data_IF_120296452331
#
_entry.id   IF_120296452331
#
_cell.length_a   1.000
_cell.length_b   1.000
_cell.length_c   1.000
_cell.angle_alpha   90.00
_cell.angle_beta   90.00
_cell.angle_gamma   90.00
#
_symmetry.space_group_name_H-M   'P 1'
#
loop_
_entity.id
_entity.type
_entity.pdbx_description
1 polymer ?
#
# COMPACT_ATOMS: atom_id res chain seq x y z
N UNK A 1 -3.37 11.24 -37.01
CA UNK A 1 -2.12 10.28 -37.56
C UNK A 1 -2.43 8.67 -37.03
N UNK A 2 -2.02 7.98 -37.29
CA UNK A 2 -2.06 6.44 -37.20
C UNK A 2 -0.93 6.19 -36.85
N UNK A 3 -0.51 6.61 -35.55
CA UNK A 3 0.63 5.93 -35.08
C UNK A 3 1.05 4.57 -35.51
N UNK A 4 2.03 4.37 -36.31
CA UNK A 4 2.72 2.62 -36.57
C UNK A 4 3.14 2.58 -35.64
N UNK A 5 3.24 2.66 -34.32
CA UNK A 5 3.98 1.81 -33.19
C UNK A 5 3.90 0.15 -32.92
N UNK A 6 4.73 -0.15 -33.01
CA UNK A 6 4.77 -1.55 -32.09
C UNK A 6 5.36 -1.95 -30.90
N UNK A 7 5.34 -2.58 -30.16
CA UNK A 7 5.79 -2.81 -28.79
C UNK A 7 6.24 -3.86 -28.62
N UNK A 8 7.63 -4.72 -28.28
CA UNK A 8 8.41 -5.89 -27.97
C UNK A 8 8.38 -5.53 -26.11
N UNK A 9 7.97 -6.86 -25.59
CA UNK A 9 7.64 -6.48 -24.05
C UNK A 9 8.82 -7.93 -24.04
N UNK A 10 9.87 -7.54 -23.42
CA UNK A 10 10.84 -8.24 -22.65
C UNK A 10 10.48 -9.20 -21.47
N UNK A 11 10.06 -10.66 -21.12
CA UNK A 11 9.24 -11.52 -20.63
C UNK A 11 9.88 -12.76 -20.13
N UNK A 12 10.80 -13.05 -20.60
CA UNK A 12 11.35 -14.15 -20.90
C UNK A 12 12.89 -14.67 -19.64
N UNK A 13 12.84 -13.80 -19.12
CA UNK A 13 13.53 -14.01 -17.97
C UNK A 13 13.37 -14.91 -16.95
N UNK A 14 14.54 -15.19 -16.46
CA UNK A 14 13.85 -16.46 -14.86
C UNK A 14 13.60 -15.96 -13.70
N UNK A 15 14.42 -14.80 -13.19
CA UNK A 15 14.06 -14.16 -11.96
C UNK A 15 14.48 -14.40 -10.85
N UNK A 16 15.20 -15.35 -11.05
CA UNK A 16 16.21 -16.26 -9.84
C UNK A 16 16.42 -15.28 -8.72
N UNK A 17 16.65 -13.97 -8.64
CA UNK A 17 16.22 -12.86 -7.36
C UNK A 17 15.06 -12.63 -6.53
N UNK A 18 14.18 -13.18 -7.64
CA UNK A 18 13.21 -13.05 -6.73
C UNK A 18 12.38 -13.85 -5.54
N UNK A 19 12.84 -15.04 -5.87
CA UNK A 19 12.97 -16.73 -4.90
C UNK A 19 11.24 -17.16 -5.19
N UNK A 20 10.64 -16.75 -6.29
CA UNK A 20 9.57 -17.30 -7.38
C UNK A 20 10.10 -18.43 -8.01
N UNK A 21 9.34 -19.10 -7.89
CA UNK A 21 9.10 -20.51 -8.63
C UNK A 21 8.70 -20.85 -9.89
N UNK A 22 8.63 -19.48 -9.97
CA UNK A 22 7.58 -19.08 -11.87
C UNK A 22 8.39 -18.07 -12.32
N UNK A 23 8.46 -17.90 -13.54
CA UNK A 23 8.85 -16.64 -14.54
C UNK A 23 8.46 -15.61 -13.64
N UNK A 24 9.91 -14.59 -13.95
CA UNK A 24 9.57 -13.13 -13.16
C UNK A 24 8.19 -12.40 -13.50
N UNK A 25 8.16 -12.23 -14.51
CA UNK A 25 7.19 -11.37 -15.29
C UNK A 25 5.85 -11.85 -15.03
N UNK A 26 5.48 -13.28 -14.50
CA UNK A 26 4.13 -13.80 -13.64
C UNK A 26 4.20 -13.45 -12.61
N UNK A 27 5.11 -13.07 -11.73
CA UNK A 27 5.27 -12.79 -10.15
C UNK A 27 3.71 -11.40 -10.17
N UNK A 28 2.84 -10.98 -9.58
CA UNK A 28 1.57 -10.91 -9.12
C UNK A 28 2.55 -9.74 -8.39
N UNK A 29 1.97 -8.56 -8.82
CA UNK A 29 1.62 -7.10 -8.26
C UNK A 29 0.85 -6.45 -8.11
N UNK A 30 0.37 -6.70 -6.35
CA UNK A 30 -1.23 -6.52 -6.18
C UNK A 30 -2.12 -7.48 -6.74
N UNK A 31 -2.99 -6.66 -7.48
CA UNK A 31 -3.95 -8.32 -8.56
C UNK A 31 -3.41 -9.00 -9.79
N UNK A 32 -2.58 -7.72 -10.52
CA UNK A 32 -2.13 -8.28 -11.66
C UNK A 32 -0.80 -8.83 -12.08
N UNK A 33 -0.52 -9.64 -12.64
CA UNK A 33 1.20 -10.01 -12.85
C UNK A 33 2.05 -8.70 -13.46
N UNK A 34 3.59 -8.51 -13.63
CA UNK A 34 4.27 -7.48 -14.19
C UNK A 34 3.90 -7.63 -15.42
N UNK A 35 3.86 -8.33 -15.97
CA UNK A 35 4.07 -8.42 -17.63
C UNK A 35 2.39 -8.06 -17.92
N UNK A 36 1.23 -8.05 -17.41
CA UNK A 36 0.05 -7.87 -18.02
C UNK A 36 -0.10 -6.08 -17.49
N UNK A 37 0.72 -5.51 -16.09
CA UNK A 37 0.38 -4.54 -16.23
C UNK A 37 1.25 -3.46 -17.08
N UNK A 38 2.54 -4.39 -17.72
CA UNK A 38 3.60 -3.59 -18.50
C UNK A 38 2.53 -3.85 -19.94
N UNK A 39 1.83 -4.82 -20.52
CA UNK A 39 0.78 -4.51 -21.73
C UNK A 39 -0.14 -3.58 -21.68
N UNK A 40 -0.95 -3.38 -20.24
CA UNK A 40 -1.72 -2.53 -20.08
C UNK A 40 -1.73 -0.57 -20.24
N UNK A 41 -0.32 -0.76 -20.02
CA UNK A 41 0.66 0.48 -20.25
C UNK A 41 1.18 0.81 -21.07
N UNK A 42 1.48 -0.07 -22.43
CA UNK A 42 1.61 0.22 -23.91
C UNK A 42 0.78 -0.03 -24.59
N UNK A 43 -0.47 -0.79 -24.34
CA UNK A 43 -1.98 -0.66 -25.17
C UNK A 43 -2.05 0.75 -25.81
N UNK A 44 -2.36 1.08 -25.40
CA UNK A 44 -2.91 2.74 -25.51
C UNK A 44 -2.15 3.62 -26.69
N UNK A 45 -0.62 2.94 -27.04
CA UNK A 45 -0.07 3.61 -28.24
C UNK A 45 0.85 2.62 -28.70
N UNK A 46 0.85 1.29 -28.77
CA UNK A 46 1.05 0.86 -29.53
C UNK A 46 0.49 -0.34 -29.82
N UNK A 47 -0.07 -0.60 -31.72
CA UNK A 47 -1.02 -1.17 -32.52
C UNK A 47 -0.65 -2.56 -31.98
N UNK A 48 0.42 -3.14 -32.08
CA UNK A 48 1.24 -4.16 -31.82
C UNK A 48 1.85 -4.54 -31.00
N UNK A 49 1.51 -5.52 -29.69
CA UNK A 49 2.13 -5.60 -28.92
C UNK A 49 2.86 -7.48 -28.55
N UNK A 50 4.35 -7.59 -29.17
CA UNK A 50 4.46 -8.80 -28.92
C UNK A 50 5.01 -9.16 -27.54
N UNK A 51 4.88 -10.04 -26.78
CA UNK A 51 5.31 -10.60 -25.68
C UNK A 51 6.38 -11.95 -25.80
N UNK A 52 7.60 -11.99 -25.34
CA UNK A 52 8.52 -12.84 -25.25
C UNK A 52 8.79 -13.18 -24.08
N UNK A 53 8.33 -14.94 -23.78
CA UNK A 53 7.89 -15.54 -22.94
C UNK A 53 9.15 -16.81 -22.43
N UNK A 54 9.67 -17.20 -21.35
CA UNK A 54 10.40 -18.26 -21.22
C UNK A 54 9.66 -19.57 -22.11
N UNK A 55 11.18 -20.43 -21.67
CA UNK A 55 10.51 -21.80 -22.84
C UNK A 55 9.66 -22.42 -22.36
N UNK A 56 8.65 -23.01 -22.77
CA UNK A 56 7.22 -24.14 -22.35
C UNK A 56 6.45 -23.32 -21.44
N UNK A 57 6.36 -21.66 -21.49
CA UNK A 57 5.53 -20.77 -21.18
C UNK A 57 4.42 -20.16 -21.69
N UNK A 58 4.67 -20.17 -23.19
CA UNK A 58 4.00 -19.89 -24.04
C UNK A 58 2.54 -19.40 -23.99
N UNK A 59 1.59 -20.64 -23.61
CA UNK A 59 0.42 -21.03 -23.12
C UNK A 59 0.04 -20.07 -22.04
N UNK A 60 0.76 -20.26 -21.57
CA UNK A 60 0.20 -19.75 -20.02
C UNK A 60 0.68 -17.92 -19.95
N UNK A 61 1.31 -17.42 -20.36
CA UNK A 61 0.99 -16.01 -21.21
C UNK A 61 -0.12 -15.65 -21.77
N UNK A 62 -0.40 -16.62 -22.81
CA UNK A 62 -1.45 -16.50 -23.78
C UNK A 62 -2.55 -16.67 -23.05
N UNK A 63 -3.08 -17.33 -22.26
CA UNK A 63 -4.19 -17.62 -21.18
C UNK A 63 -4.26 -16.58 -20.41
N UNK A 64 -3.09 -15.61 -19.94
CA UNK A 64 -3.32 -14.28 -19.01
C UNK A 64 -3.65 -13.31 -20.08
N UNK A 65 -3.00 -13.07 -20.81
CA UNK A 65 -2.63 -11.82 -21.85
C UNK A 65 -4.06 -11.59 -22.69
N UNK A 66 -4.82 -12.86 -22.88
CA UNK A 66 -5.63 -13.01 -24.05
C UNK A 66 -5.18 -13.22 -25.48
N UNK A 67 -6.45 -12.62 -26.81
CA UNK A 67 -5.58 -12.86 -27.98
C UNK A 67 -5.25 -11.29 -28.31
N UNK A 68 -5.16 -10.09 -27.58
CA UNK A 68 -4.87 -8.95 -27.63
C UNK A 68 -3.21 -8.68 -28.17
N UNK A 69 -2.86 -9.46 -27.54
CA UNK A 69 -0.98 -9.55 -27.70
C UNK A 69 -0.61 -10.96 -28.41
N UNK A 70 0.68 -10.50 -29.25
CA UNK A 70 1.36 -11.80 -29.80
C UNK A 70 2.36 -12.38 -28.39
N UNK A 71 2.30 -13.48 -28.87
CA UNK A 71 3.06 -13.83 -27.09
C UNK A 71 3.71 -14.74 -28.32
N UNK A 72 4.90 -15.03 -28.20
CA UNK A 72 5.94 -15.79 -28.70
C UNK A 72 7.03 -16.46 -27.50
N UNK A 73 7.59 -17.58 -28.19
CA UNK A 73 9.19 -18.23 -27.43
C UNK A 73 9.97 -16.96 -27.47
N UNK A 74 10.58 -16.86 -26.25
CA UNK A 74 11.86 -16.02 -26.46
C UNK A 74 13.29 -16.86 -26.50
N UNK A 75 14.52 -15.97 -26.79
CA UNK A 75 15.76 -16.52 -27.08
C UNK A 75 16.41 -16.95 -25.67
N UNK A 76 17.51 -17.75 -26.03
CA UNK A 76 18.64 -17.68 -24.78
C UNK A 76 19.25 -16.39 -24.14
N UNK A 77 19.66 -15.27 -25.01
CA UNK A 77 19.67 -13.92 -24.55
C UNK A 77 18.07 -13.42 -24.68
N UNK A 78 18.56 -12.01 -23.94
CA UNK A 78 17.45 -11.26 -23.94
C UNK A 78 17.54 -10.51 -25.49
N UNK A 79 18.67 -10.08 -26.08
CA UNK A 79 19.01 -9.88 -27.32
C UNK A 79 18.45 -11.12 -28.66
N UNK A 80 18.44 -12.14 -28.34
CA UNK A 80 17.72 -13.26 -29.38
C UNK A 80 16.30 -13.40 -28.99
N UNK A 81 15.52 -12.89 -27.68
CA UNK A 81 14.73 -12.69 -27.27
C UNK A 81 13.29 -11.32 -28.25
N UNK A 82 14.46 -10.10 -28.19
CA UNK A 82 14.17 -9.45 -29.39
C UNK A 82 13.94 -8.84 -30.73
N UNK A 83 15.48 -10.15 -31.24
CA UNK A 83 15.81 -10.51 -32.81
C UNK A 83 14.34 -11.22 -33.13
N UNK A 84 13.87 -12.42 -32.59
CA UNK A 84 12.74 -12.95 -32.69
C UNK A 84 11.70 -12.40 -32.84
N UNK A 85 11.10 -11.84 -31.59
CA UNK A 85 10.38 -10.41 -31.83
C UNK A 85 10.28 -9.50 -33.17
N UNK A 86 10.89 -8.93 -33.49
CA UNK A 86 11.07 -7.69 -33.72
C UNK A 86 10.93 -8.40 -35.52
N UNK A 87 11.67 -9.71 -36.11
CA UNK A 87 11.08 -10.73 -37.11
C UNK A 87 9.57 -10.99 -37.37
N UNK A 88 8.56 -10.55 -36.26
CA UNK A 88 7.37 -10.57 -36.09
C UNK A 88 6.64 -9.54 -36.42
N UNK A 89 7.43 -8.24 -36.86
CA UNK A 89 6.49 -7.01 -36.64
C UNK A 89 6.63 -6.88 -38.27
N UNK A 90 4.97 -6.81 -38.25
CA UNK A 90 4.68 -6.36 -40.27
C UNK A 90 5.73 -5.01 -40.42
N UNK A 91 6.29 -4.74 -41.78
CA UNK A 91 6.71 -3.63 -41.87
C UNK A 91 5.98 -2.37 -42.41
N UNK A 92 4.68 -2.52 -41.61
CA UNK A 92 3.86 -1.24 -41.75
C UNK A 92 3.85 -0.43 -40.60
N UNK A 93 5.05 -1.23 -39.69
CA UNK A 93 5.25 -0.22 -38.32
C UNK A 93 6.57 0.26 -38.28
N UNK A 94 6.73 1.50 -38.05
CA UNK A 94 7.74 2.26 -38.34
C UNK A 94 8.56 2.12 -37.32
N UNK A 95 8.04 2.68 -35.56
CA UNK A 95 8.74 2.86 -34.48
C UNK A 95 8.28 1.68 -33.98
N UNK A 96 9.16 1.04 -33.04
CA UNK A 96 9.25 -0.30 -32.31
C UNK A 96 10.07 0.47 -30.69
N UNK A 97 9.14 0.18 -29.81
CA UNK A 97 9.29 0.30 -28.28
C UNK A 97 10.12 -0.88 -27.92
N UNK A 98 10.89 -1.64 -27.39
CA UNK A 98 11.80 -2.50 -26.13
C UNK A 98 11.10 -2.24 -24.70
N UNK A 99 10.66 -2.83 -23.95
CA UNK A 99 10.05 -2.86 -22.75
C UNK A 99 10.47 -3.56 -21.74
N UNK A 100 10.99 -3.98 -20.87
CA UNK A 100 11.08 -4.79 -19.73
C UNK A 100 10.02 -5.04 -19.24
N UNK A 101 9.39 -6.44 -18.97
CA UNK A 101 8.13 -6.44 -18.34
C UNK A 101 8.37 -6.15 -16.62
N UNK A 102 9.37 -6.21 -16.05
CA UNK A 102 10.12 -5.93 -15.14
C UNK A 102 10.05 -4.65 -14.60
N UNK A 103 9.87 -3.13 -15.44
CA UNK A 103 9.67 -1.85 -15.07
C UNK A 103 7.98 -2.12 -15.36
N UNK A 104 7.05 -2.74 -14.96
CA UNK A 104 5.55 -2.96 -14.59
C UNK A 104 4.73 -1.40 -14.65
N UNK A 105 5.52 -0.77 -14.20
CA UNK A 105 4.60 0.85 -13.75
C UNK A 105 5.20 1.95 -14.43
N UNK A 106 6.03 1.57 -15.39
CA UNK A 106 6.17 2.55 -16.80
C UNK A 106 4.87 2.80 -17.18
N UNK A 107 4.39 4.66 -17.08
CA UNK A 107 3.44 4.77 -17.45
C UNK A 107 2.56 5.14 -18.76
N UNK A 108 1.91 5.11 -19.22
CA UNK A 108 1.38 5.32 -20.81
C UNK A 108 2.21 6.53 -21.34
N UNK A 109 2.21 7.88 -20.57
CA UNK A 109 1.97 8.91 -20.65
C UNK A 109 4.13 9.07 -20.97
N UNK A 110 4.76 8.65 -20.14
CA UNK A 110 6.25 8.47 -20.14
C UNK A 110 6.13 7.28 -21.49
N UNK A 111 5.93 6.53 -21.89
CA UNK A 111 5.80 5.59 -22.94
C UNK A 111 5.71 6.17 -24.48
N UNK A 112 4.54 7.28 -23.90
CA UNK A 112 4.48 8.58 -25.08
C UNK A 112 5.32 9.73 -25.48
N UNK A 113 6.40 9.84 -24.46
CA UNK A 113 6.66 10.49 -24.69
C UNK A 113 8.44 10.17 -25.51
N UNK A 114 8.77 8.95 -25.25
CA UNK A 114 9.77 8.34 -25.96
C UNK A 114 9.13 8.03 -27.50
N UNK A 115 7.89 8.13 -27.73
CA UNK A 115 7.69 8.16 -29.57
C UNK A 115 7.29 9.25 -30.01
N UNK A 116 6.95 10.56 -29.08
CA UNK A 116 7.05 11.78 -29.68
C UNK A 116 8.09 12.41 -29.73
N UNK A 117 9.31 12.05 -29.18
CA UNK A 117 10.90 12.41 -30.23
C UNK A 117 11.22 11.67 -31.18
N UNK A 118 10.59 10.38 -31.49
CA UNK A 118 11.00 9.20 -32.79
C UNK A 118 9.93 10.04 -33.79
N UNK A 119 8.94 10.17 -33.39
CA UNK A 119 7.85 11.02 -34.56
C UNK A 119 8.79 12.45 -34.83
N UNK A 120 9.55 13.20 -34.07
CA UNK A 120 9.99 14.14 -34.29
C UNK A 120 11.36 14.31 -34.71
N UNK A 121 11.81 13.10 -35.46
CA UNK A 121 12.96 13.05 -35.99
C UNK A 121 14.57 12.03 -35.51
N UNK A 122 13.97 12.04 -34.06
CA UNK A 122 15.13 10.90 -33.52
C UNK A 122 14.87 9.45 -33.96
N UNK A 123 16.26 9.14 -34.06
CA UNK A 123 16.19 7.53 -34.76
C UNK A 123 16.12 6.29 -33.42
N UNK A 124 16.58 6.47 -32.32
CA UNK A 124 16.83 6.26 -31.07
C UNK A 124 16.49 7.09 -29.92
N UNK A 125 15.69 6.44 -29.21
CA UNK A 125 15.45 7.21 -27.65
C UNK A 125 15.35 6.55 -26.55
N UNK A 126 16.26 6.85 -25.64
CA UNK A 126 15.84 5.88 -24.38
C UNK A 126 15.52 7.20 -22.59
N UNK A 127 15.04 6.91 -22.06
CA UNK A 127 14.48 7.47 -20.53
C UNK A 127 15.66 7.14 -20.00
N UNK A 128 16.13 8.03 -19.10
CA UNK A 128 17.19 7.43 -18.47
C UNK A 128 16.53 8.67 -16.80
N UNK A 129 17.21 8.17 -15.78
CA UNK A 129 17.18 8.93 -14.26
C UNK A 129 18.82 9.97 -13.81
N UNK A 130 18.99 10.41 -13.35
CA UNK A 130 20.13 11.10 -12.74
C UNK A 130 20.81 9.82 -11.78
N UNK A 131 21.57 10.21 -11.90
CA UNK A 131 22.70 9.08 -10.81
C UNK A 131 22.80 10.03 -9.54
N UNK A 132 22.47 9.52 -8.32
CA UNK A 132 21.95 10.30 -7.27
C UNK A 132 23.54 9.76 -6.72
N UNK A 133 24.09 8.77 -6.33
CA UNK A 133 25.32 8.04 -5.36
C UNK A 133 26.39 8.26 -6.42
N UNK A 134 27.67 7.89 -5.16
CA UNK A 134 28.94 8.00 -6.32
C UNK A 134 29.21 6.57 -6.26
N UNK A 135 29.64 6.86 -7.91
CA UNK A 135 29.71 5.11 -8.29
C UNK A 135 31.03 5.38 -8.44
N UNK A 136 31.52 3.90 -8.05
CA UNK A 136 32.96 3.41 -8.00
C UNK A 136 33.39 2.27 -9.16
N UNK A 137 34.23 2.42 -9.87
CA UNK A 137 34.74 1.48 -10.26
C UNK A 137 35.38 0.49 -9.91
N UNK A 138 35.12 -1.09 -9.62
CA UNK A 138 36.17 -2.13 -8.69
C UNK A 138 36.73 -2.72 -9.73
N UNK A 139 38.25 -3.18 -9.17
CA UNK A 139 38.37 -4.60 -10.15
C UNK A 139 37.74 -6.13 -9.38
N UNK A 140 38.15 -7.02 -9.82
CA UNK A 140 38.24 -7.96 -9.71
C UNK A 140 38.23 -8.85 -7.99
N UNK A 141 38.61 -8.02 -7.02
CA UNK A 141 39.11 -8.02 -6.13
C UNK A 141 38.24 -6.72 -5.07
N UNK A 142 37.56 -6.17 -5.56
CA UNK A 142 36.81 -5.29 -4.79
C UNK A 142 37.25 -4.20 -4.53
N UNK A 143 38.49 -3.92 -5.23
CA UNK A 143 39.12 -2.46 -4.49
C UNK A 143 38.98 -1.59 -5.83
N UNK A 144 38.37 -0.15 -5.76
CA UNK A 144 38.26 1.04 -5.98
C UNK A 144 39.13 1.44 -7.02
N UNK A 145 38.82 1.25 -8.55
CA UNK A 145 40.32 1.79 -9.54
C UNK A 145 39.76 3.08 -10.13
N UNK A 146 38.45 3.29 -10.19
CA UNK A 146 37.83 4.51 -10.87
C UNK A 146 36.61 5.43 -9.77
N UNK A 147 36.44 6.34 -10.08
CA UNK A 147 35.15 7.37 -9.14
C UNK A 147 34.66 8.50 -10.57
N UNK A 148 34.29 7.57 -11.80
CA UNK A 148 33.72 8.52 -12.56
C UNK A 148 32.60 10.17 -11.97
N UNK A 149 32.28 10.83 -13.01
CA UNK A 149 32.14 11.83 -12.44
C UNK A 149 30.34 11.51 -13.32
N UNK A 150 29.49 11.52 -11.96
CA UNK A 150 28.44 10.64 -11.78
C UNK A 150 27.34 12.05 -12.92
N UNK A 151 27.92 13.63 -13.32
CA UNK A 151 26.65 13.98 -13.70
C UNK A 151 26.41 13.71 -15.53
N UNK A 152 27.98 13.08 -15.62
CA UNK A 152 27.57 12.97 -17.08
C UNK A 152 27.28 11.20 -17.30
N UNK A 153 26.61 10.81 -15.67
CA UNK A 153 26.23 9.25 -16.01
C UNK A 153 24.72 9.29 -16.11
N UNK A 154 24.03 8.22 -16.54
CA UNK A 154 22.59 8.56 -16.52
C UNK A 154 22.27 6.62 -16.47
N UNK A 155 20.93 6.52 -15.60
CA UNK A 155 20.71 5.10 -15.34
C UNK A 155 19.85 4.90 -16.36
N UNK A 156 20.06 4.24 -17.24
CA UNK A 156 18.67 4.03 -17.98
C UNK A 156 17.56 3.09 -17.83
N UNK A 157 16.07 3.68 -18.35
CA UNK A 157 15.07 2.86 -17.93
C UNK A 157 14.79 2.37 -19.66
N UNK A 158 13.53 1.97 -19.89
CA UNK A 158 12.54 1.42 -20.57
C UNK A 158 11.38 1.92 -20.79
N UNK A 159 10.38 2.38 -21.09
CA UNK A 159 10.43 1.52 -23.25
C UNK A 159 11.92 2.83 -23.39
N UNK A 160 12.55 1.63 -24.01
CA UNK A 160 13.77 2.02 -25.46
C UNK A 160 12.80 2.44 -26.55
N UNK A 161 12.69 3.38 -27.44
CA UNK A 161 11.87 3.71 -28.73
C UNK A 161 13.31 4.16 -30.17
N UNK A 162 12.84 2.81 -31.12
CA UNK A 162 13.45 2.88 -31.85
C UNK A 162 13.10 3.16 -33.31
N UNK A 163 13.39 3.66 -34.10
CA UNK A 163 12.74 3.29 -35.81
C UNK A 163 13.26 1.99 -36.00
N UNK A 164 12.27 1.22 -36.54
CA UNK A 164 12.24 0.10 -37.00
C UNK A 164 13.47 -0.48 -37.73
N UNK A 165 14.10 0.06 -38.76
CA UNK A 165 15.18 0.08 -39.44
C UNK A 165 16.65 0.12 -39.11
N UNK A 166 16.15 1.48 -37.78
CA UNK A 166 17.72 1.44 -37.29
C UNK A 166 17.88 0.22 -36.25
N UNK A 167 17.16 -0.01 -35.53
CA UNK A 167 16.55 -1.70 -34.74
C UNK A 167 17.34 -2.94 -35.48
N UNK A 168 16.24 -2.77 -36.32
CA UNK A 168 16.52 -3.93 -37.11
C UNK A 168 18.39 -4.16 -37.93
N UNK A 169 18.80 -3.19 -38.05
CA UNK A 169 20.53 -2.99 -38.57
C UNK A 169 21.27 -3.17 -37.30
N UNK A 170 21.04 -2.71 -36.33
CA UNK A 170 21.53 -3.06 -34.90
C UNK A 170 21.54 -4.29 -34.44
N UNK A 171 20.53 -4.92 -34.83
CA UNK A 171 20.54 -6.61 -34.02
C UNK A 171 20.93 -7.40 -35.00
N UNK A 172 21.27 -6.80 -36.83
CA UNK A 172 21.75 -7.38 -37.58
C UNK A 172 23.62 -7.23 -37.16
N UNK A 173 24.25 -6.67 -36.80
CA UNK A 173 24.99 -6.29 -36.64
C UNK A 173 26.21 -6.81 -35.59
N UNK A 174 25.52 -6.91 -34.25
CA UNK A 174 25.39 -7.29 -32.96
C UNK A 174 24.89 -8.52 -32.94
N UNK A 175 25.59 -9.35 -31.93
CA UNK A 175 24.81 -10.77 -31.04
C UNK A 175 24.56 -10.43 -29.73
N UNK A 176 25.34 -9.62 -28.95
CA UNK A 176 24.99 -9.06 -27.41
C UNK A 176 25.16 -7.59 -27.21
N UNK A 177 24.82 -7.14 -26.02
CA UNK A 177 24.41 -5.88 -25.34
C UNK A 177 23.90 -6.00 -24.15
N UNK A 178 24.34 -5.05 -23.16
CA UNK A 178 23.43 -5.12 -22.15
C UNK A 178 22.11 -4.29 -22.28
N UNK A 179 22.03 -3.48 -22.94
CA UNK A 179 20.50 -3.10 -23.76
C UNK A 179 20.40 -3.21 -25.38
N UNK A 180 19.33 -2.26 -26.07
CA UNK A 180 19.07 -2.05 -27.40
C UNK A 180 19.47 -1.24 -27.87
N UNK A 181 20.00 -0.08 -26.98
CA UNK A 181 20.65 1.64 -27.14
C UNK A 181 22.10 1.08 -27.76
N UNK A 182 22.57 -0.02 -26.81
CA UNK A 182 24.04 -0.41 -26.88
C UNK A 182 24.47 -0.75 -28.46
N UNK A 183 23.26 -1.75 -28.61
CA UNK A 183 23.65 -1.97 -30.26
C UNK A 183 23.50 -1.11 -30.84
N UNK A 184 22.58 -0.19 -30.80
CA UNK A 184 22.21 0.73 -32.06
C UNK A 184 23.41 2.09 -31.82
N UNK A 185 24.40 2.43 -31.27
CA UNK A 185 25.34 3.32 -30.61
C UNK A 185 26.75 2.53 -31.54
N UNK A 186 26.59 1.04 -31.46
CA UNK A 186 27.96 0.21 -32.11
C UNK A 186 27.55 0.51 -33.36
N UNK A 187 26.40 0.60 -34.02
CA UNK A 187 26.66 0.89 -35.35
C UNK A 187 26.35 2.73 -36.03
N UNK A 188 27.18 3.19 -34.76
CA UNK A 188 27.33 4.89 -35.04
C UNK A 188 26.09 5.26 -35.10
N UNK A 189 24.75 5.17 -34.63
CA UNK A 189 23.96 5.71 -34.71
C UNK A 189 23.69 6.97 -33.06
N UNK A 190 23.26 8.19 -33.16
CA UNK A 190 23.32 8.43 -32.24
C UNK A 190 21.70 8.23 -31.32
N UNK A 191 22.15 8.07 -29.63
CA UNK A 191 20.78 7.92 -28.94
C UNK A 191 20.86 9.00 -28.14
N UNK A 192 19.04 9.33 -28.46
CA UNK A 192 18.58 10.68 -27.46
C UNK A 192 18.41 10.28 -26.27
N UNK A 193 18.88 10.63 -25.16
CA UNK A 193 18.64 10.14 -23.69
C UNK A 193 17.65 11.65 -23.61
N UNK A 194 16.30 11.36 -22.85
CA UNK A 194 15.78 11.83 -22.39
C UNK A 194 14.82 11.49 -20.99
N UNK A 195 14.42 12.33 -20.28
CA UNK A 195 13.99 12.18 -18.86
C UNK A 195 13.21 11.06 -18.56
N UNK A 196 13.73 10.55 -17.15
CA UNK A 196 12.78 9.02 -17.21
C UNK A 196 12.03 9.37 -16.31
N UNK A 197 11.77 8.55 -15.64
CA UNK A 197 10.33 8.06 -14.92
C UNK A 197 10.62 7.45 -13.19
N UNK A 198 10.73 7.84 -12.17
CA UNK A 198 11.16 7.21 -10.74
C UNK A 198 9.82 6.05 -10.51
N UNK A 199 9.08 6.13 -11.10
CA UNK A 199 7.62 5.05 -10.67
C UNK A 199 8.14 3.61 -12.22
N UNK A 200 9.08 4.00 -13.04
CA UNK A 200 9.18 2.84 -13.77
C UNK A 200 10.85 2.17 -13.24
N UNK A 201 10.69 2.02 -11.93
CA UNK A 201 11.94 1.29 -11.65
C UNK A 201 12.17 -0.13 -12.02
N UNK A 202 12.71 -1.02 -11.73
CA UNK A 202 13.15 -2.05 -12.31
C UNK A 202 12.75 -2.88 -11.23
N UNK A 203 11.42 -4.07 -10.93
CA UNK A 203 11.63 -4.78 -9.93
C UNK A 203 12.45 -6.18 -10.01
N UNK A 204 13.62 -6.05 -9.28
CA UNK A 204 14.36 -6.99 -9.01
C UNK A 204 14.37 -8.23 -8.38
N UNK A 205 14.11 -7.62 -6.95
CA UNK A 205 14.42 -8.33 -5.59
C UNK A 205 12.70 -8.24 -4.74
N UNK A 206 12.71 -8.28 -3.71
CA UNK A 206 11.34 -8.47 -2.66
C UNK A 206 11.43 -7.09 -2.50
N UNK A 207 12.17 -6.47 -2.19
CA UNK A 207 11.72 -4.92 -1.84
C UNK A 207 11.81 -4.19 -2.61
N UNK A 208 11.86 -4.14 -4.23
CA UNK A 208 11.29 -3.50 -5.37
C UNK A 208 9.84 -3.60 -5.47
N UNK A 209 9.96 -5.06 -5.14
CA UNK A 209 7.92 -5.04 -5.45
C UNK A 209 7.42 -4.81 -4.36
N UNK A 210 7.97 -4.57 -2.88
CA UNK A 210 7.17 -3.74 -1.89
C UNK A 210 7.28 -2.36 -2.11
N UNK A 211 7.99 -1.89 -2.53
CA UNK A 211 8.25 -0.39 -3.15
C UNK A 211 7.35 -0.09 -4.45
N UNK A 212 6.89 -1.02 -5.53
CA UNK A 212 6.29 -1.21 -6.90
C UNK A 212 4.97 -1.43 -6.17
N UNK A 213 3.94 -1.70 -5.07
CA UNK A 213 3.31 -2.13 -4.73
C UNK A 213 2.52 -0.67 -3.64
N UNK A 214 3.66 -0.61 -2.88
CA UNK A 214 3.33 1.21 -2.40
C UNK A 214 3.06 2.00 -3.27
N UNK A 215 3.27 2.22 -4.87
CA UNK A 215 3.31 2.96 -5.71
C UNK A 215 1.95 2.69 -6.29
N UNK A 216 1.72 1.64 -6.44
CA UNK A 216 0.51 0.97 -6.66
C UNK A 216 -1.17 1.28 -5.71
N UNK A 217 -1.32 1.05 -4.90
CA UNK A 217 -2.00 0.93 -3.55
C UNK A 217 -2.03 2.78 -3.59
N UNK A 218 -3.25 3.03 -3.86
CA UNK A 218 -3.38 4.55 -3.72
C UNK A 218 -3.46 4.40 -2.59
N UNK A 219 -2.75 5.57 -1.91
CA UNK A 219 -2.30 6.71 -0.76
C UNK A 219 -3.47 6.32 -0.30
N UNK A 220 -4.50 5.59 0.33
CA UNK A 220 -5.73 6.04 1.25
C UNK A 220 -4.84 7.23 2.54
N UNK A 221 -5.16 8.02 2.15
CA UNK A 221 -5.12 9.07 3.14
C UNK A 221 -5.48 8.22 4.45
N UNK A 222 -4.44 7.82 5.46
CA UNK A 222 -5.55 7.03 6.78
C UNK A 222 -6.43 8.30 7.07
N UNK A 223 -7.44 8.57 7.39
CA UNK A 223 -7.92 9.68 7.73
C UNK A 223 -7.97 8.76 9.28
N UNK A 224 -7.33 9.71 10.41
CA UNK A 224 -6.92 9.68 11.71
C UNK A 224 -8.25 10.53 12.15
N UNK A 225 -8.81 10.05 13.38
CA UNK A 225 -9.99 10.82 13.95
C UNK A 225 -9.43 10.41 15.24
N UNK A 226 -10.08 11.78 16.48
CA UNK A 226 -10.08 11.59 17.25
C UNK A 226 -11.38 12.00 18.06
N UNK A 227 -11.50 11.47 18.72
CA UNK A 227 -12.85 11.41 19.98
C UNK A 227 -12.57 11.53 21.27
N UNK A 228 -13.46 12.54 21.89
CA UNK A 228 -13.71 12.63 23.52
C UNK A 228 -14.90 12.16 23.76
N UNK A 229 -15.18 11.65 24.72
CA UNK A 229 -16.53 11.32 26.13
C UNK A 229 -16.24 12.03 27.19
N UNK A 230 -17.72 11.87 27.56
CA UNK A 230 -17.79 12.00 29.38
C UNK A 230 -18.44 11.87 29.71
N UNK A 231 -18.50 10.79 30.97
CA UNK A 231 -19.96 10.24 31.63
C UNK A 231 -19.40 10.69 33.59
N UNK A 232 -21.16 10.79 34.08
CA UNK A 232 -20.98 10.72 35.25
C UNK A 232 -22.10 10.29 35.99
N UNK A 233 -21.74 9.90 37.30
CA UNK A 233 -22.97 8.93 37.76
C UNK A 233 -23.15 9.34 39.18
N UNK A 234 -23.93 9.67 40.12
CA UNK A 234 -24.45 9.28 41.66
C UNK A 234 -24.22 8.40 42.04
N UNK A 235 -24.03 7.70 42.89
CA UNK A 235 -23.75 6.80 43.82
C UNK A 235 -25.29 6.80 44.25
N UNK A 236 -25.58 4.92 44.12
CA UNK A 236 -26.76 4.90 44.22
C UNK A 236 -27.66 4.80 45.83
N UNK A 237 -28.82 4.65 46.20
CA UNK A 237 -29.33 4.54 47.53
C UNK A 237 -29.37 3.10 47.64
N UNK A 238 -29.54 1.59 47.00
CA UNK A 238 -29.35 0.74 46.90
C UNK A 238 -27.74 -0.13 47.78
N UNK A 239 -27.52 -0.63 48.51
CA UNK A 239 -26.63 -1.26 49.48
C UNK A 239 -26.62 -2.82 48.99
N UNK A 240 -27.51 -3.18 48.19
CA UNK A 240 -27.39 -4.43 47.88
C UNK A 240 -27.01 -4.87 46.63
N UNK A 241 -26.93 -3.41 45.62
CA UNK A 241 -25.98 -3.32 44.47
C UNK A 241 -24.95 -2.96 44.27
N UNK A 242 -23.65 -3.77 43.63
CA UNK A 242 -22.22 -3.34 43.76
C UNK A 242 -22.06 -2.58 42.28
N UNK A 243 -21.16 -2.02 42.48
CA UNK A 243 -20.19 -1.27 41.96
C UNK A 243 -19.94 -1.76 40.47
N UNK A 244 -20.45 -1.62 39.48
CA UNK A 244 -19.48 -1.50 38.24
C UNK A 244 -19.05 -0.70 37.43
N UNK A 245 -17.51 -0.81 37.18
CA UNK A 245 -16.91 0.13 37.40
C UNK A 245 -15.43 -0.30 36.15
N UNK A 246 -15.16 0.39 34.59
CA UNK A 246 -14.29 -0.36 33.90
C UNK A 246 -14.46 -1.64 33.48
N UNK A 247 -15.39 -2.36 33.17
CA UNK A 247 -15.69 -3.99 32.78
C UNK A 247 -15.36 -4.80 34.21
N UNK A 248 -14.99 -4.26 35.47
CA UNK A 248 -15.49 -5.39 36.84
C UNK A 248 -16.67 -5.26 37.58
N UNK A 249 -16.30 -6.02 38.53
CA UNK A 249 -17.29 -5.61 39.68
C UNK A 249 -16.43 -5.24 41.01
N UNK A 250 -17.01 -4.82 41.47
CA UNK A 250 -16.50 -3.91 43.01
C UNK A 250 -17.61 -3.81 43.98
N UNK A 251 -16.40 -3.60 45.05
CA UNK A 251 -17.41 -3.72 46.51
C UNK A 251 -18.13 -2.59 46.86
N UNK A 252 -17.61 -1.63 46.37
CA UNK A 252 -18.65 -0.25 46.42
C UNK A 252 -20.03 -0.44 46.04
N UNK A 253 -20.98 0.41 46.68
CA UNK A 253 -22.40 0.85 45.99
C UNK A 253 -22.18 1.33 44.65
N UNK A 254 -23.09 0.29 43.69
CA UNK A 254 -23.42 0.76 42.54
C UNK A 254 -23.74 2.25 42.39
N UNK A 255 -23.53 2.94 41.13
CA UNK A 255 -23.92 3.86 40.36
C UNK A 255 -25.59 3.98 39.89
N UNK A 256 -25.77 5.03 39.80
CA UNK A 256 -27.65 5.26 39.32
C UNK A 256 -27.48 5.11 37.78
N UNK A 257 -28.34 4.69 36.93
CA UNK A 257 -28.03 4.76 35.62
C UNK A 257 -29.54 3.42 35.28
N UNK A 258 -29.82 3.92 33.48
CA UNK A 258 -31.00 2.71 33.35
C UNK A 258 -30.08 1.58 32.53
N UNK A 259 -28.76 1.65 32.85
CA UNK A 259 -27.54 0.55 32.55
C UNK A 259 -27.09 -0.26 33.87
N UNK A 260 -25.33 -0.78 33.90
CA UNK A 260 -24.90 -1.36 34.98
C UNK A 260 -24.30 0.34 35.42
N UNK A 261 -24.50 1.35 34.84
CA UNK A 261 -23.64 2.91 35.31
C UNK A 261 -22.39 2.91 35.24
N UNK A 262 -21.54 1.38 34.31
CA UNK A 262 -20.55 1.67 34.13
C UNK A 262 -19.68 2.92 33.51
N UNK A 263 -19.38 3.92 34.49
CA UNK A 263 -18.84 5.47 33.37
C UNK A 263 -17.91 5.29 32.69
N UNK A 264 -16.95 4.60 32.89
CA UNK A 264 -15.67 4.56 32.11
C UNK A 264 -16.07 3.71 31.05
N UNK A 265 -17.18 2.49 30.75
CA UNK A 265 -17.38 1.91 29.39
C UNK A 265 -18.42 2.99 28.73
N UNK A 266 -18.90 3.72 29.40
CA UNK A 266 -20.32 4.86 28.45
C UNK A 266 -19.11 5.78 28.06
N UNK A 267 -18.18 6.55 28.83
CA UNK A 267 -17.50 7.36 27.88
C UNK A 267 -16.40 6.95 27.71
N UNK A 268 -15.96 5.40 27.20
CA UNK A 268 -15.25 5.18 26.07
C UNK A 268 -16.59 4.70 24.78
N UNK A 269 -17.40 4.49 24.93
CA UNK A 269 -18.84 4.30 24.21
C UNK A 269 -18.77 5.14 23.25
N UNK A 270 -19.08 6.79 24.04
CA UNK A 270 -19.03 8.12 23.91
C UNK A 270 -18.15 8.69 22.70
N UNK A 271 -16.74 8.60 23.55
CA UNK A 271 -15.29 9.02 22.56
C UNK A 271 -15.33 8.08 21.31
N UNK A 272 -15.56 6.86 21.19
CA UNK A 272 -15.91 6.13 19.59
C UNK A 272 -16.44 6.42 19.00
N UNK A 273 -17.70 6.55 19.07
CA UNK A 273 -18.71 6.78 18.81
C UNK A 273 -18.72 8.58 18.33
N UNK A 274 -18.23 9.73 19.03
CA UNK A 274 -17.69 10.80 18.54
C UNK A 274 -16.89 11.26 17.25
N UNK A 275 -15.59 10.03 17.57
CA UNK A 275 -14.35 9.89 16.85
C UNK A 275 -15.15 9.26 15.45
N UNK A 276 -16.06 8.64 15.33
CA UNK A 276 -16.86 8.26 13.89
C UNK A 276 -17.54 9.09 13.14
N UNK A 277 -17.67 10.04 13.65
CA UNK A 277 -18.86 10.82 13.99
C UNK A 277 -20.58 10.21 13.54
N UNK A 278 -20.89 9.18 14.96
CA UNK A 278 -21.91 8.57 15.14
C UNK A 278 -22.62 8.90 16.03
N UNK A 279 -22.40 9.83 16.70
CA UNK A 279 -23.32 10.93 17.55
C UNK A 279 -23.13 10.12 19.13
N UNK A 280 -24.17 9.75 19.94
CA UNK A 280 -23.13 9.63 21.04
C UNK A 280 -24.01 8.05 21.35
N UNK A 281 -23.93 7.80 23.35
CA UNK A 281 -24.26 6.66 23.97
C UNK A 281 -25.98 6.87 23.72
N UNK A 282 -26.33 7.97 24.40
CA UNK A 282 -27.77 8.61 24.08
C UNK A 282 -28.56 7.94 22.52
N UNK A 283 -28.35 8.56 21.58
CA UNK A 283 -28.82 8.05 20.58
C UNK A 283 -28.39 6.79 19.76
N UNK A 284 -27.94 6.35 20.39
CA UNK A 284 -27.22 4.56 19.87
C UNK A 284 -28.14 3.69 20.31
N UNK A 285 -27.72 3.80 21.61
CA UNK A 285 -28.10 2.96 22.81
C UNK A 285 -29.40 3.71 23.52
N UNK A 286 -30.62 4.66 23.45
CA UNK A 286 -30.79 5.37 24.37
C UNK A 286 -31.99 4.50 24.80
N UNK A 287 -32.70 5.01 26.10
CA UNK A 287 -33.76 4.25 27.38
C UNK A 287 -35.06 3.58 26.21
N UNK A 288 -35.53 4.30 24.99
CA UNK A 288 -36.18 3.90 24.66
C UNK A 288 -35.98 2.25 24.12
N UNK A 289 -34.95 1.97 23.39
CA UNK A 289 -34.82 0.64 23.24
C UNK A 289 -34.30 -0.44 24.15
N UNK A 290 -35.97 -0.72 24.52
CA UNK A 290 -35.85 -2.10 25.98
C UNK A 290 -34.83 -3.12 25.68
N UNK A 291 -34.13 -2.82 24.39
CA UNK A 291 -33.09 -4.14 24.12
C UNK A 291 -31.81 -4.05 25.29
N UNK A 292 -31.70 -2.40 25.28
CA UNK A 292 -30.12 -2.32 26.24
C UNK A 292 -31.19 -1.57 28.01
N UNK A 293 -31.78 -2.40 28.15
CA UNK A 293 -32.37 -2.09 29.85
C UNK A 293 -31.15 -2.98 30.35
N UNK A 294 -30.72 -2.41 31.51
CA UNK A 294 -29.72 -3.50 32.25
C UNK A 294 -28.79 -3.95 31.52
N UNK A 295 -27.99 -3.71 30.27
CA UNK A 295 -27.72 -4.07 29.68
C UNK A 295 -25.42 -3.21 30.23
N UNK A 296 -24.87 -4.48 30.40
CA UNK A 296 -23.42 -3.88 30.89
C UNK A 296 -22.90 -3.16 29.94
N UNK A 297 -21.63 -2.33 30.39
CA UNK A 297 -20.71 -1.90 29.68
C UNK A 297 -19.61 -2.20 28.83
N UNK A 298 -19.50 -3.73 28.98
CA UNK A 298 -19.46 -4.54 28.48
C UNK A 298 -19.68 -4.93 27.28
N UNK A 299 -21.01 -5.02 27.36
CA UNK A 299 -22.26 -5.36 25.99
C UNK A 299 -21.77 -4.08 25.21
N UNK A 300 -22.27 -2.68 26.08
CA UNK A 300 -22.08 -1.87 25.08
C UNK A 300 -21.11 -1.46 24.40
N UNK A 301 -19.82 -1.16 24.80
CA UNK A 301 -18.37 -1.69 23.86
C UNK A 301 -18.18 -2.30 23.16
N UNK A 302 -18.68 -3.82 22.98
CA UNK A 302 -18.98 -4.49 22.25
C UNK A 302 -19.58 -4.04 21.07
N UNK A 303 -21.06 -3.83 21.49
CA UNK A 303 -22.20 -2.72 20.17
C UNK A 303 -21.17 -1.58 19.55
N UNK A 304 -20.44 -0.86 20.28
CA UNK A 304 -19.67 0.36 19.57
C UNK A 304 -18.82 0.04 19.26
N UNK A 305 -17.88 -1.55 19.19
CA UNK A 305 -16.55 -2.11 18.38
C UNK A 305 -17.55 -2.35 17.18
N UNK A 306 -18.89 -2.96 17.09
CA UNK A 306 -19.00 -3.51 15.85
C UNK A 306 -19.64 -1.86 14.78
N UNK A 307 -19.83 -1.11 15.42
CA UNK A 307 -20.50 -0.14 14.59
C UNK A 307 -18.98 0.81 14.25
N UNK A 308 -17.88 0.69 14.77
CA UNK A 308 -16.90 1.48 14.74
C UNK A 308 -16.49 0.84 13.44
N UNK A 309 -16.17 -0.71 13.46
CA UNK A 309 -15.95 -1.59 12.40
C UNK A 309 -16.79 -1.36 11.17
N UNK A 310 -17.95 -1.40 11.45
CA UNK A 310 -18.87 -1.00 10.12
C UNK A 310 -19.18 0.17 9.51
N UNK A 311 -18.74 1.11 10.16
CA UNK A 311 -18.19 2.36 9.70
C UNK A 311 -16.69 2.72 8.55
N UNK A 312 -15.80 1.47 8.61
CA UNK A 312 -14.75 1.45 8.08
C UNK A 312 -13.76 1.82 8.76
N UNK A 313 -13.86 1.58 10.16
CA UNK A 313 -12.43 2.45 10.97
C UNK A 313 -11.92 1.19 11.46
N UNK A 314 -10.79 1.07 12.19
CA UNK A 314 -10.32 0.30 13.07
C UNK A 314 -9.74 1.26 14.71
N UNK A 315 -9.56 0.39 15.46
CA UNK A 315 -9.45 1.09 16.99
C UNK A 315 -8.17 1.22 16.89
N UNK A 316 -7.23 2.03 17.24
CA UNK A 316 -5.72 2.07 17.49
C UNK A 316 -5.63 2.31 19.28
N UNK A 317 -6.38 2.58 19.92
CA UNK A 317 -6.81 2.97 21.35
C UNK A 317 -7.37 4.32 22.35
N UNK A 318 -7.23 3.32 23.13
CA UNK A 318 -7.91 4.38 24.07
C UNK A 318 -7.78 4.47 25.32
N UNK A 319 -7.76 5.57 25.99
CA UNK A 319 -7.75 6.07 26.95
C UNK A 319 -9.06 6.47 28.15
N UNK A 320 -8.78 5.92 29.61
CA UNK A 320 -9.69 6.50 30.05
C UNK A 320 -9.23 6.91 31.29
N UNK A 321 -9.39 8.17 31.78
CA UNK A 321 -9.13 8.76 33.51
C UNK A 321 -10.83 8.71 33.94
N UNK A 322 -10.70 7.98 35.45
CA UNK A 322 -11.42 8.05 36.07
C UNK A 322 -11.33 8.99 37.23
N UNK A 323 -12.32 9.58 37.99
CA UNK A 323 -12.38 10.76 38.79
C UNK A 323 -13.44 10.25 39.75
N UNK A 324 -12.72 10.07 41.25
CA UNK A 324 -13.26 10.09 42.13
C UNK A 324 -12.15 9.56 43.47
N UNK A 325 -13.21 9.24 44.74
CA UNK A 325 -12.27 8.56 45.61
C UNK A 325 -12.25 7.22 45.60
N UNK A 326 -13.17 6.42 45.19
CA UNK A 326 -13.08 5.07 45.47
C UNK A 326 -14.11 4.68 44.25
N UNK A 327 -13.34 3.52 43.65
CA UNK A 327 -12.91 2.35 44.05
C UNK A 327 -11.36 2.93 44.04
N UNK A 328 -10.30 2.02 44.79
CA UNK A 328 -9.24 2.40 44.56
C UNK A 328 -8.38 1.57 43.13
N UNK A 329 -8.58 2.26 41.61
CA UNK A 329 -8.08 1.65 40.85
C UNK A 329 -6.82 0.99 40.55
N UNK A 330 -6.11 1.32 40.92
CA UNK A 330 -4.59 1.44 40.92
C UNK A 330 -4.62 -0.59 41.31
N UNK A 331 -5.14 -1.18 42.54
CA UNK A 331 -5.46 -2.46 42.56
C UNK A 331 -5.66 -3.66 41.82
N UNK A 332 -6.43 -2.78 40.87
CA UNK A 332 -7.44 -3.90 40.18
C UNK A 332 -6.78 -3.08 38.57
N UNK A 333 -6.27 -2.50 38.10
CA UNK A 333 -5.68 -1.85 37.20
C UNK A 333 -5.49 -2.50 35.57
N UNK A 334 -4.68 -3.40 36.29
CA UNK A 334 -4.56 -5.03 34.88
C UNK A 334 -5.73 -5.25 34.50
N UNK A 335 -6.78 -5.53 35.65
CA UNK A 335 -7.73 -6.56 35.56
C UNK A 335 -8.82 -5.51 34.58
N UNK A 336 -8.77 -4.04 34.85
CA UNK A 336 -9.62 -3.34 34.13
C UNK A 336 -9.10 -2.99 32.54
N UNK A 337 -7.95 -2.79 32.35
CA UNK A 337 -7.61 -2.81 31.29
C UNK A 337 -8.03 -4.06 30.17
N UNK A 338 -7.60 -5.50 30.99
CA UNK A 338 -8.02 -7.01 30.42
C UNK A 338 -9.79 -6.87 29.92
N UNK A 339 -10.28 -6.72 30.88
CA UNK A 339 -11.87 -5.85 30.38
C UNK A 339 -12.45 -5.56 29.29
N UNK A 340 -11.79 -4.52 29.43
CA UNK A 340 -12.20 -3.31 28.78
C UNK A 340 -11.57 -3.75 27.19
N UNK A 341 -10.40 -3.94 26.70
CA UNK A 341 -9.64 -4.45 26.06
C UNK A 341 -10.60 -5.68 25.19
N UNK A 342 -10.77 -6.77 25.87
CA UNK A 342 -11.59 -7.73 25.73
C UNK A 342 -13.26 -7.41 25.02
N UNK A 343 -13.56 -6.52 25.36
CA UNK A 343 -14.79 -5.94 25.38
C UNK A 343 -14.78 -5.46 23.70
N UNK A 344 -13.85 -4.53 23.50
CA UNK A 344 -12.92 -3.69 22.52
C UNK A 344 -12.23 -4.82 21.46
N UNK A 345 -12.34 -6.11 21.57
CA UNK A 345 -11.66 -6.90 20.58
C UNK A 345 -10.48 -6.66 20.53
N UNK A 346 -9.66 -7.09 21.61
CA UNK A 346 -8.20 -6.57 21.82
C UNK A 346 -7.45 -5.32 21.47
N UNK A 347 -8.45 -4.33 21.13
CA UNK A 347 -8.09 -2.69 21.13
C UNK A 347 -6.97 -2.77 22.56
N UNK A 348 -6.42 -1.55 22.00
CA UNK A 348 -4.92 -0.96 23.07
C UNK A 348 -6.36 0.24 24.21
N UNK A 349 -6.29 -0.43 25.64
CA UNK A 349 -6.78 0.47 26.26
C UNK A 349 -5.89 0.74 27.48
N UNK A 350 -5.55 2.11 27.88
CA UNK A 350 -5.10 2.60 29.32
C UNK A 350 -5.76 2.87 29.96
N UNK A 351 -5.78 3.11 31.31
CA UNK A 351 -6.97 3.28 32.46
C UNK A 351 -5.90 3.76 33.54
N UNK A 352 -6.48 5.43 33.99
CA UNK A 352 -5.95 5.89 34.63
C UNK A 352 -7.11 6.60 35.70
N UNK A 353 -6.74 6.80 37.07
CA UNK A 353 -7.46 7.52 37.95
C UNK A 353 -6.64 8.45 39.01
N UNK A 354 -7.76 9.22 38.79
CA UNK A 354 -7.52 10.58 39.73
C UNK A 354 -8.64 10.80 41.34
N UNK A 355 -8.22 11.74 41.89
CA UNK A 355 -8.96 12.60 42.96
C UNK A 355 -9.05 14.07 42.60
N UNK A 356 -10.21 14.67 42.95
CA UNK A 356 -10.59 15.99 43.04
C UNK A 356 -9.99 16.72 44.50
N UNK A 357 -9.54 15.99 45.33
CA UNK A 357 -8.86 16.63 46.82
C UNK A 357 -10.02 17.25 47.13
N UNK A 358 -11.59 16.54 47.14
CA UNK A 358 -12.49 17.11 48.23
C UNK A 358 -13.14 18.11 47.35
N UNK A 359 -12.94 18.30 45.76
CA UNK A 359 -13.61 19.39 45.32
C UNK A 359 -14.81 18.72 44.37
N UNK A 360 -15.85 19.82 44.49
CA UNK A 360 -17.08 19.28 44.04
C UNK A 360 -17.48 17.50 43.99
N UNK A 361 -18.31 16.97 43.44
CA UNK A 361 -19.52 15.98 43.81
C UNK A 361 -18.76 14.36 44.01
N UNK A 362 -17.27 14.48 42.90
CA UNK A 362 -16.27 13.40 42.81
C UNK A 362 -15.56 13.14 44.15
N UNK A 363 -15.31 14.48 44.43
CA UNK A 363 -14.14 14.61 45.89
C UNK A 363 -14.73 14.49 46.62
N UNK A 364 -16.39 15.21 47.12
CA UNK A 364 -17.38 15.17 48.16
C UNK A 364 -17.65 13.54 47.98
N UNK A 365 -17.21 12.15 47.79
CA UNK A 365 -17.98 11.19 47.28
C UNK A 365 -19.66 10.87 47.64
N UNK A 366 -20.16 11.80 45.95
CA UNK A 366 -21.39 11.24 45.79
C UNK A 366 -21.56 10.68 44.88
N UNK A 367 -20.41 10.37 43.40
CA UNK A 367 -20.27 9.90 42.51
C UNK A 367 -18.90 9.55 41.82
N UNK A 368 -19.09 9.42 40.54
CA UNK A 368 -17.76 9.01 39.90
C UNK A 368 -18.12 9.68 38.23
N UNK A 369 -17.14 10.30 37.50
CA UNK A 369 -17.08 10.91 36.17
C UNK A 369 -15.79 10.05 35.71
N UNK A 370 -16.34 9.83 34.75
CA UNK A 370 -14.73 9.45 33.83
C UNK A 370 -14.40 10.01 32.66
N UNK A 371 -13.83 9.93 31.54
CA UNK A 371 -13.33 11.32 30.48
C UNK A 371 -12.55 9.95 29.84
N UNK A 372 -12.69 9.57 28.46
CA UNK A 372 -12.11 9.29 27.65
C UNK A 372 -11.78 9.97 26.68
N UNK A 373 -10.78 9.20 25.68
CA UNK A 373 -10.24 9.70 24.19
C UNK A 373 -10.00 8.31 23.57
N UNK A 374 -10.58 8.19 22.13
CA UNK A 374 -10.10 7.31 21.46
C UNK A 374 -9.25 7.93 20.13
N UNK A 375 -8.70 7.06 19.84
CA UNK A 375 -7.96 7.09 18.36
C UNK A 375 -8.46 6.11 17.45
N UNK A 376 -8.73 6.58 16.26
CA UNK A 376 -9.56 5.39 15.13
C UNK A 376 -8.94 5.97 13.75
N UNK A 377 -8.39 5.09 12.80
CA UNK A 377 -8.06 5.06 12.07
C UNK A 377 -8.51 4.90 10.64
N UNK A 378 -9.30 5.04 9.66
CA UNK A 378 -9.45 4.06 8.46
C UNK A 378 -8.94 2.89 7.98
N UNK A 379 -9.69 2.01 7.53
CA UNK A 379 -9.37 0.38 6.57
C UNK A 379 -8.74 0.97 5.53
#
# INVERSE_FOLDING_TARGET
MINKTAAIIAAAGAGNRLGADLPKALVKLVDKTLVEHAVANLAPIAQLIIVTSPAGYVDEYKKILGDSVEVIEGGVLRSDSIRLALSKIPNQYEYVLVHDAARALASTTFAATVIAQLINGEQAVIPALDVIDTIKEVDSKGYVRNTPNRSSLKAVQTPQGFTRSVLERAHAASEDATDDAALVEAIGVAVKVIAGEERALKITTKSDLATATALLLPNKDKQIRVGIGVDAHAFGSDQGKKLALAGLIWDEVALEGHSDGDVAAHAICDALLSAANLGDLGSNFGVADKKYAGASGAQLLSETFAKIKAAGFVIENVAVQIVGNKPKIAARRAEAIAALSKALAGAKVSVSATSTDGLGFTGEGKGLSAIATALIVST
#
